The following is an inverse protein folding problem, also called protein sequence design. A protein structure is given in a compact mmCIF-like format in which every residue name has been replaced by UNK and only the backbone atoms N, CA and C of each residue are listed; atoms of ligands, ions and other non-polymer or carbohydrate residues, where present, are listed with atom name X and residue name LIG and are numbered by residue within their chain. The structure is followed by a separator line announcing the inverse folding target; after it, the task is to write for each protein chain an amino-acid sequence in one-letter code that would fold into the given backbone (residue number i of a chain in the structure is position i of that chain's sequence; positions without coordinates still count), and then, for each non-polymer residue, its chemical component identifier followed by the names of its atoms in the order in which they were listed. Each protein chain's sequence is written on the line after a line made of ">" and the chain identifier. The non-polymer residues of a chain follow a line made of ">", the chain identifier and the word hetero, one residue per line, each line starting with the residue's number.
data_IF_395446723390
#
_entry.id   IF_395446723390
#
_cell.length_a   1.000
_cell.length_b   1.000
_cell.length_c   1.000
_cell.angle_alpha   90.00
_cell.angle_beta   90.00
_cell.angle_gamma   90.00
#
_symmetry.space_group_name_H-M   'P 1'
#
loop_
_entity.id
_entity.type
_entity.pdbx_description
1 polymer ?
#
# COMPACT_ATOMS: atom_id res chain seq x y z
N UNK A 1 -1.51 -18.10 31.72
CA UNK A 1 -0.59 -17.92 30.76
C UNK A 1 -1.22 -18.56 29.56
N UNK A 2 -1.98 -17.60 28.95
CA UNK A 2 -2.85 -17.99 27.66
C UNK A 2 -1.62 -18.43 26.42
N UNK A 3 -1.08 -19.59 25.79
CA UNK A 3 -0.62 -19.33 25.04
C UNK A 3 -0.63 -19.14 23.53
N UNK A 4 -0.14 -18.07 22.83
CA UNK A 4 -0.09 -17.56 21.65
C UNK A 4 -0.30 -18.79 21.00
N UNK A 5 -1.61 -18.86 19.89
CA UNK A 5 -1.44 -19.99 19.24
C UNK A 5 -0.46 -20.19 17.76
N UNK A 6 0.23 -20.36 17.29
CA UNK A 6 0.91 -20.36 16.33
C UNK A 6 -0.30 -20.44 14.84
N UNK A 7 -0.88 -20.58 14.99
CA UNK A 7 -1.97 -20.85 14.06
C UNK A 7 -2.81 -19.12 14.27
N UNK A 8 -3.20 -18.69 15.15
CA UNK A 8 -3.43 -17.64 15.33
C UNK A 8 -2.47 -16.28 14.59
N UNK A 9 -1.29 -16.49 14.95
CA UNK A 9 -0.18 -15.78 14.23
C UNK A 9 0.18 -15.49 12.81
N UNK A 10 -0.08 -17.28 12.61
CA UNK A 10 -0.07 -17.41 11.01
C UNK A 10 -1.41 -16.44 10.46
N UNK A 11 -2.65 -16.76 10.33
CA UNK A 11 -3.66 -16.23 10.51
C UNK A 11 -3.71 -14.32 10.15
N UNK A 12 -3.25 -14.36 11.28
CA UNK A 12 -3.21 -12.34 11.25
C UNK A 12 -1.98 -12.04 10.10
N UNK A 13 -0.97 -13.04 9.78
CA UNK A 13 0.54 -12.80 9.16
C UNK A 13 -0.75 -12.25 7.50
N UNK A 14 -1.37 -13.71 7.32
CA UNK A 14 -2.24 -13.58 6.14
C UNK A 14 -2.67 -12.87 5.99
N UNK A 15 -3.68 -12.41 6.98
CA UNK A 15 -4.51 -11.01 6.97
C UNK A 15 -4.10 -9.95 6.35
N UNK A 16 -2.99 -9.40 7.02
CA UNK A 16 -1.78 -8.12 7.02
C UNK A 16 -1.09 -8.36 5.96
N UNK A 17 -0.55 -9.15 5.32
CA UNK A 17 -0.57 -9.63 3.64
C UNK A 17 -1.52 -9.56 2.13
N UNK A 18 -2.62 -9.94 2.86
CA UNK A 18 -3.64 -9.73 1.86
C UNK A 18 -4.23 -8.16 1.89
N UNK A 19 -4.06 -7.55 2.86
CA UNK A 19 -4.53 -6.38 2.97
C UNK A 19 -3.26 -5.06 2.38
N UNK A 20 -2.15 -5.79 2.20
CA UNK A 20 -1.02 -5.24 1.78
C UNK A 20 -1.27 -5.44 0.41
N UNK A 21 -1.08 -6.51 -0.02
CA UNK A 21 -1.30 -6.83 -1.69
C UNK A 21 -2.73 -6.11 -2.43
N UNK A 22 -3.39 -6.14 -1.15
CA UNK A 22 -4.69 -5.36 -1.97
C UNK A 22 -4.48 -3.56 -2.36
N UNK A 23 -3.64 -3.49 -1.34
CA UNK A 23 -2.96 -1.90 -1.23
C UNK A 23 -1.83 -1.71 -2.60
N UNK A 24 -0.98 -2.59 -2.65
CA UNK A 24 -0.28 -2.80 -4.09
C UNK A 24 -0.74 -2.39 -5.22
N UNK A 25 -2.16 -3.78 -5.38
CA UNK A 25 -2.57 -3.82 -6.79
C UNK A 25 -3.34 -2.14 -7.35
N UNK A 26 -3.95 -1.44 -6.04
CA UNK A 26 -4.66 -0.60 -6.18
C UNK A 26 -3.62 0.62 -6.73
N UNK A 27 -2.52 0.69 -6.23
CA UNK A 27 -1.04 1.60 -6.01
C UNK A 27 -1.09 1.27 -7.46
N UNK A 28 -1.04 0.17 -8.07
CA UNK A 28 0.10 -0.17 -9.16
C UNK A 28 -0.84 0.27 -10.17
N UNK A 29 -2.83 -0.08 -10.17
CA UNK A 29 -3.28 -0.05 -11.02
C UNK A 29 -3.51 1.68 -11.21
N UNK A 30 -3.70 2.43 -10.58
CA UNK A 30 -3.35 4.09 -10.74
C UNK A 30 -2.14 4.55 -11.02
N UNK A 31 -1.20 4.23 -10.56
CA UNK A 31 0.41 4.22 -11.51
C UNK A 31 0.32 3.60 -12.95
N UNK A 32 -0.52 2.75 -13.47
CA UNK A 32 -0.26 2.34 -14.82
C UNK A 32 -1.48 3.51 -15.51
N UNK A 33 -2.29 3.59 -14.88
CA UNK A 33 -3.21 4.61 -15.51
C UNK A 33 -2.38 5.68 -15.70
N UNK A 34 -2.17 6.36 -15.17
CA UNK A 34 -1.20 7.61 -15.05
C UNK A 34 -0.04 7.44 -16.25
N UNK A 35 0.36 6.59 -16.22
CA UNK A 35 1.42 6.00 -17.23
C UNK A 35 1.49 5.70 -18.46
N UNK A 36 -0.10 5.64 -18.79
CA UNK A 36 -1.02 5.19 -19.78
C UNK A 36 -1.46 6.19 -20.46
N UNK A 37 -2.39 7.19 -19.61
CA UNK A 37 -2.09 8.77 -20.03
C UNK A 37 -0.67 9.80 -20.45
N UNK A 38 0.23 9.30 -20.05
CA UNK A 38 1.63 9.97 -20.79
C UNK A 38 2.09 9.29 -21.71
N UNK A 39 2.27 7.86 -21.78
CA UNK A 39 2.03 7.31 -23.37
C UNK A 39 1.25 7.96 -24.30
N UNK A 40 -0.26 8.48 -24.07
CA UNK A 40 -1.02 8.56 -25.11
C UNK A 40 -0.82 10.19 -25.55
N UNK A 41 0.16 10.83 -23.93
CA UNK A 41 0.22 12.27 -24.15
C UNK A 41 1.52 12.51 -25.19
N UNK A 42 2.53 11.40 -25.50
CA UNK A 42 3.48 11.48 -26.28
C UNK A 42 3.34 10.84 -27.59
N UNK A 43 2.91 9.57 -27.69
CA UNK A 43 2.22 9.34 -29.20
C UNK A 43 1.25 10.30 -29.71
N UNK A 44 1.68 11.44 -29.95
CA UNK A 44 0.50 11.77 -31.16
C UNK A 44 1.39 11.86 -32.49
N UNK A 45 0.26 11.06 -32.77
CA UNK A 45 0.45 10.62 -34.28
C UNK A 45 0.87 11.50 -35.53
N UNK A 46 0.94 11.36 -36.93
CA UNK A 46 2.24 11.95 -38.05
C UNK A 46 1.57 13.68 -37.84
N UNK A 47 2.65 14.22 -37.46
CA UNK A 47 2.64 16.22 -37.20
C UNK A 47 2.16 16.97 -35.95
N UNK A 48 1.17 15.84 -35.36
CA UNK A 48 1.40 16.63 -33.90
C UNK A 48 2.35 16.45 -33.20
N UNK A 49 2.36 17.55 -32.27
CA UNK A 49 3.10 17.94 -31.13
C UNK A 49 2.37 16.89 -30.19
N UNK A 50 3.25 16.60 -28.74
CA UNK A 50 2.80 16.56 -27.32
C UNK A 50 2.16 17.26 -27.24
N UNK A 51 0.54 16.23 -26.38
CA UNK A 51 -0.01 17.15 -25.34
C UNK A 51 0.35 17.02 -23.91
N UNK A 52 1.57 18.20 -23.49
CA UNK A 52 1.91 18.20 -22.50
C UNK A 52 1.36 18.91 -21.20
N UNK A 53 -0.01 19.30 -21.45
CA UNK A 53 -1.08 19.46 -20.13
C UNK A 53 -1.85 17.86 -20.05
N UNK A 54 -2.08 16.78 -21.08
CA UNK A 54 -2.40 15.36 -20.03
C UNK A 54 -1.26 14.35 -20.10
N UNK A 55 0.02 14.84 -20.26
CA UNK A 55 1.55 13.93 -20.33
C UNK A 55 1.72 14.89 -18.63
N UNK A 56 1.23 16.07 -18.22
CA UNK A 56 1.45 16.24 -16.71
C UNK A 56 0.84 15.65 -15.60
N UNK A 57 -0.34 15.73 -16.23
CA UNK A 57 -1.94 15.49 -15.15
C UNK A 57 -1.32 13.69 -14.85
N UNK A 58 -1.07 12.86 -16.41
CA UNK A 58 -0.52 11.12 -16.17
C UNK A 58 0.55 11.51 -15.68
N UNK A 59 1.47 12.30 -15.30
CA UNK A 59 2.90 12.07 -14.25
C UNK A 59 2.17 12.04 -12.78
N UNK A 60 1.35 13.11 -12.49
CA UNK A 60 0.41 13.18 -11.08
C UNK A 60 -0.20 11.95 -10.97
N UNK A 61 -1.11 11.58 -11.69
CA UNK A 61 -1.74 9.89 -11.58
C UNK A 61 -1.17 9.05 -11.12
N UNK A 62 0.17 9.39 -11.89
CA UNK A 62 1.08 7.84 -11.86
C UNK A 62 1.73 8.00 -10.05
N UNK A 63 2.19 9.47 -9.97
CA UNK A 63 3.10 9.50 -8.87
C UNK A 63 2.09 9.11 -7.54
N UNK A 64 0.72 9.56 -7.59
CA UNK A 64 -0.17 9.52 -6.93
C UNK A 64 -0.28 7.26 -6.56
N UNK A 65 -0.52 6.78 -7.66
CA UNK A 65 -0.28 5.34 -7.34
C UNK A 65 0.80 4.78 -6.61
N UNK A 66 1.91 5.62 -6.85
CA UNK A 66 3.39 5.20 -6.30
C UNK A 66 3.47 5.41 -4.79
N UNK A 67 2.53 6.84 -4.40
CA UNK A 67 2.79 7.26 -3.06
C UNK A 67 1.33 6.48 -1.96
N UNK A 68 0.24 5.91 -2.52
CA UNK A 68 -0.38 5.02 -2.09
C UNK A 68 0.08 3.71 -1.79
N UNK A 69 1.21 3.02 -2.91
CA UNK A 69 2.17 2.25 -2.54
C UNK A 69 2.89 2.66 -0.98
N UNK A 70 3.52 3.29 -1.15
CA UNK A 70 4.42 3.52 -0.27
C UNK A 70 3.70 3.65 1.03
N UNK A 71 2.91 4.40 0.98
CA UNK A 71 1.78 4.84 2.54
C UNK A 71 1.50 3.50 2.80
N UNK A 72 0.82 2.55 1.81
CA UNK A 72 0.36 0.92 2.38
C UNK A 72 1.53 0.02 2.94
N UNK A 73 2.98 0.33 2.82
CA UNK A 73 4.25 -0.02 3.21
C UNK A 73 4.29 -0.12 4.69
N UNK A 74 4.27 1.69 4.81
CA UNK A 74 4.41 2.19 5.93
C UNK A 74 3.10 1.71 7.14
N UNK A 75 2.06 1.96 6.79
CA UNK A 75 0.92 2.17 7.51
C UNK A 75 0.65 0.35 7.69
N UNK A 76 0.87 -0.56 7.08
CA UNK A 76 0.99 -2.05 7.13
C UNK A 76 2.33 -2.34 8.43
N UNK A 77 3.63 -1.92 7.72
CA UNK A 77 4.08 -1.90 9.32
C UNK A 77 3.65 -1.37 10.68
N UNK A 78 3.20 -0.01 10.66
CA UNK A 78 2.97 0.45 11.62
C UNK A 78 1.93 0.06 12.48
N UNK A 79 0.81 -0.56 11.71
CA UNK A 79 -0.19 -2.04 12.61
C UNK A 79 -0.03 -2.96 12.94
N UNK A 80 1.39 -3.78 12.22
CA UNK A 80 2.07 -4.77 12.88
C UNK A 80 2.61 -4.67 14.07
N UNK A 81 3.41 -3.51 14.29
CA UNK A 81 3.91 -3.09 15.64
C UNK A 81 3.22 -2.92 16.74
N UNK A 82 1.85 -1.96 16.33
CA UNK A 82 1.16 -1.27 17.24
C UNK A 82 0.12 -2.64 17.95
N UNK A 83 -0.42 -3.45 17.18
CA UNK A 83 -0.94 -4.41 17.26
C UNK A 83 -0.11 -5.93 18.11
N UNK A 84 1.19 -5.91 17.63
CA UNK A 84 2.27 -6.66 18.69
C UNK A 84 2.22 -6.01 19.86
N UNK A 85 2.36 -4.67 20.23
CA UNK A 85 2.46 -3.95 21.10
C UNK A 85 1.16 -3.97 22.28
N UNK A 86 -0.27 -4.00 21.75
CA UNK A 86 -1.39 -3.80 22.24
C UNK A 86 -1.44 -5.57 22.76
N UNK A 87 -1.15 -6.79 22.17
CA UNK A 87 -1.15 -8.25 22.34
C UNK A 87 -0.05 -8.35 23.52
N UNK A 88 1.03 -7.75 23.51
CA UNK A 88 2.13 -8.00 24.79
C UNK A 88 1.60 -7.49 26.41
N UNK A 89 0.65 -6.30 25.94
CA UNK A 89 0.28 -5.47 27.45
C UNK A 89 -0.98 -6.49 28.33
N UNK A 90 -1.71 -7.34 26.82
CA UNK A 90 -2.91 -7.95 27.54
C UNK A 90 -2.57 -9.18 28.19
N UNK A 91 -1.37 -9.40 27.52
CA UNK A 91 -0.27 -11.04 28.61
C UNK A 91 0.53 -10.78 29.71
N UNK A 92 0.76 -9.42 29.38
CA UNK A 92 1.68 -9.23 31.08
C UNK A 92 0.40 -9.15 32.16
N UNK A 93 0.74 -10.40 33.58
CA UNK A 93 0.01 -9.93 34.29
C UNK A 93 0.24 -8.98 35.18
N UNK A 94 -1.12 -8.33 35.09
CA UNK A 94 -1.12 -7.16 36.26
C UNK A 94 -0.34 -7.60 37.66
N UNK A 95 0.74 -6.98 37.75
CA UNK A 95 1.97 -6.91 38.77
C UNK A 95 0.81 -6.79 39.85
N UNK A 96 0.22 -7.86 41.00
CA UNK A 96 -0.51 -8.01 41.64
C UNK A 96 0.49 -7.02 43.15
N UNK A 97 0.10 -5.88 43.03
CA UNK A 97 0.29 -5.11 44.22
C UNK A 97 -0.60 -5.74 45.75
#
# INVERSE_FOLDING_TARGET
>A
MDTVSVTEGITYGFRIMIYYVAVVVVGQVVAAVGGGMVAAATETGFRQGPNWGLALFGLLVALLGAVVVLAGIFGATYKLIGDAVAKGRTMSPAASE
#
